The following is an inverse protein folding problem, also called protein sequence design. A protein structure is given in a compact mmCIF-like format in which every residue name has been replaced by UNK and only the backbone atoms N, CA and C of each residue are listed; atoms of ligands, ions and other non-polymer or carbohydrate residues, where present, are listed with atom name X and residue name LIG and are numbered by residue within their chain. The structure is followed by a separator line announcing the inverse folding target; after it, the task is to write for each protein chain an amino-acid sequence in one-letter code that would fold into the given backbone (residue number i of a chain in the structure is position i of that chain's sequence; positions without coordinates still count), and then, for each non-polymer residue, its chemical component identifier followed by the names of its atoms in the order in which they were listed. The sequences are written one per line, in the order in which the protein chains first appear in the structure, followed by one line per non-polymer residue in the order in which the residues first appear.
data_IF_986687939045
#
_entry.id   IF_986687939045
#
_cell.length_a   1.000
_cell.length_b   1.000
_cell.length_c   1.000
_cell.angle_alpha   90.00
_cell.angle_beta   90.00
_cell.angle_gamma   90.00
#
_symmetry.space_group_name_H-M   'P 1'
#
loop_
_entity.id
_entity.type
_entity.pdbx_description
1 polymer ?
#
# COMPACT_ATOMS: atom_id res chain seq x y z
N UNK A 1 58.32 10.85 8.56
CA UNK A 1 57.50 11.37 9.40
C UNK A 1 56.78 10.29 9.38
N UNK A 2 56.53 9.55 10.96
CA UNK A 2 55.33 8.77 11.19
C UNK A 2 54.43 9.55 11.97
N UNK A 3 53.23 9.34 11.19
CA UNK A 3 51.81 10.11 11.97
C UNK A 3 50.93 8.96 12.82
N UNK A 4 50.93 8.81 13.99
CA UNK A 4 50.30 7.72 14.72
C UNK A 4 48.71 8.26 14.58
N UNK A 5 47.90 6.85 14.55
CA UNK A 5 46.45 7.40 14.28
C UNK A 5 46.14 7.19 15.77
N UNK A 6 45.22 8.36 16.80
CA UNK A 6 44.76 8.22 17.85
C UNK A 6 43.79 7.10 18.04
N UNK A 7 44.20 6.22 19.26
CA UNK A 7 43.62 4.94 19.99
C UNK A 7 42.17 5.21 20.67
N UNK A 8 40.96 4.90 19.71
CA UNK A 8 39.65 4.90 20.57
C UNK A 8 39.59 3.63 21.61
N UNK A 9 39.60 3.79 22.39
CA UNK A 9 39.41 3.01 24.01
C UNK A 9 38.24 3.11 24.26
N UNK A 10 37.42 1.97 24.11
CA UNK A 10 35.82 1.50 24.02
C UNK A 10 35.55 1.01 25.17
N UNK A 11 35.02 1.74 26.07
CA UNK A 11 34.15 1.74 27.25
C UNK A 11 33.34 0.34 27.34
N UNK A 12 33.12 -0.55 27.99
CA UNK A 12 32.04 -1.71 28.11
C UNK A 12 30.91 -0.78 28.60
N UNK A 13 29.42 -1.10 28.14
CA UNK A 13 28.15 -0.89 28.24
C UNK A 13 27.55 -1.67 29.27
N UNK A 14 27.58 -1.35 30.45
CA UNK A 14 27.07 -2.22 31.47
C UNK A 14 25.19 -3.05 30.93
N UNK A 15 24.98 -4.21 30.58
CA UNK A 15 24.34 -4.35 29.95
C UNK A 15 22.86 -4.43 31.90
N UNK A 16 21.97 -4.00 31.73
CA UNK A 16 20.86 -3.58 32.79
C UNK A 16 19.91 -5.16 32.78
N UNK A 17 19.59 -5.41 33.76
CA UNK A 17 18.99 -6.67 33.36
C UNK A 17 17.64 -6.69 33.69
N UNK A 18 16.21 -6.46 32.83
CA UNK A 18 15.05 -6.16 32.68
C UNK A 18 14.21 -7.29 32.56
N UNK A 19 13.69 -7.84 33.63
CA UNK A 19 12.64 -9.12 33.92
C UNK A 19 11.98 -9.03 32.87
N UNK A 20 10.92 -9.24 32.08
CA UNK A 20 9.60 -9.80 31.30
C UNK A 20 8.69 -9.58 32.83
N UNK A 21 7.44 -9.57 32.55
CA UNK A 21 6.41 -9.65 32.87
C UNK A 21 5.86 -10.74 32.45
N UNK A 22 5.19 -11.99 33.07
CA UNK A 22 4.39 -12.79 32.33
C UNK A 22 2.52 -12.35 32.31
N UNK A 23 1.97 -12.24 31.50
CA UNK A 23 1.06 -12.13 30.89
C UNK A 23 0.41 -13.23 30.05
N UNK A 24 -1.09 -13.93 31.03
CA UNK A 24 -1.63 -14.87 30.20
C UNK A 24 -2.89 -14.04 29.83
N UNK A 25 -2.91 -14.46 28.55
CA UNK A 25 -4.45 -13.92 27.77
C UNK A 25 -5.58 -15.32 28.38
N UNK A 26 -6.72 -14.74 28.33
CA UNK A 26 -8.04 -15.41 27.92
C UNK A 26 -8.26 -15.83 26.72
N UNK A 27 -8.67 -16.92 26.58
CA UNK A 27 -9.15 -17.39 24.83
C UNK A 27 -10.29 -16.65 24.38
N UNK A 28 -9.91 -16.18 22.77
CA UNK A 28 -10.80 -15.40 21.89
C UNK A 28 -12.38 -16.04 21.60
N UNK A 29 -13.28 -15.46 21.70
CA UNK A 29 -14.63 -15.45 20.94
C UNK A 29 -14.27 -14.66 19.97
N UNK A 30 -13.90 -15.24 18.40
CA UNK A 30 -13.73 -14.30 17.38
C UNK A 30 -15.02 -15.03 16.76
N UNK A 31 -15.98 -13.57 16.94
CA UNK A 31 -17.26 -13.77 15.73
C UNK A 31 -16.55 -13.49 13.76
N UNK A 32 -16.70 -14.42 13.36
CA UNK A 32 -16.65 -14.62 11.69
C UNK A 32 -17.20 -13.66 11.15
N UNK A 33 -16.56 -12.26 10.63
CA UNK A 33 -16.92 -11.00 9.91
C UNK A 33 -17.00 -11.34 8.54
N UNK A 34 -17.66 -12.38 7.88
CA UNK A 34 -17.50 -12.16 6.43
C UNK A 34 -17.38 -11.30 6.19
N UNK A 35 -16.09 -10.65 5.11
CA UNK A 35 -15.82 -9.63 4.26
C UNK A 35 -16.63 -10.23 2.63
N UNK A 36 -17.69 -9.94 3.18
CA UNK A 36 -18.52 -10.19 1.84
C UNK A 36 -18.26 -8.77 1.33
N UNK A 37 -17.81 -8.57 0.07
CA UNK A 37 -17.93 -6.92 -1.06
C UNK A 37 -19.42 -6.61 -0.99
N UNK A 38 -19.49 -5.89 -0.70
CA UNK A 38 -21.39 -5.50 -0.25
C UNK A 38 -21.52 -5.29 -1.97
N UNK A 39 -22.82 -5.28 -2.53
CA UNK A 39 -23.18 -4.63 -3.58
C UNK A 39 -23.05 -3.34 -3.66
N UNK A 40 -23.03 -2.12 -4.65
CA UNK A 40 -23.19 -0.93 -4.52
C UNK A 40 -24.47 -0.65 -3.42
N UNK A 41 -23.72 0.25 -2.77
CA UNK A 41 -25.37 1.03 -1.55
C UNK A 41 -25.95 1.78 -2.83
N UNK A 42 -27.03 2.15 -1.95
CA UNK A 42 -28.47 2.66 -3.22
C UNK A 42 -27.57 4.20 -2.89
N UNK A 43 -27.34 4.37 -4.07
CA UNK A 43 -26.82 6.04 -4.97
C UNK A 43 -26.09 6.04 -6.08
N UNK A 44 -25.81 4.93 -6.81
CA UNK A 44 -25.30 4.86 -8.09
C UNK A 44 -25.92 4.91 -8.78
N UNK A 45 -25.46 6.26 -9.85
CA UNK A 45 -26.62 6.48 -11.07
C UNK A 45 -26.51 4.99 -12.04
N UNK A 46 -27.62 5.05 -12.46
CA UNK A 46 -27.61 3.73 -13.35
C UNK A 46 -27.81 4.12 -14.75
N UNK A 47 -26.40 4.28 -15.51
CA UNK A 47 -26.41 4.99 -17.25
C UNK A 47 -24.93 5.67 -17.06
N UNK A 48 -23.51 5.01 -17.53
CA UNK A 48 -22.53 5.58 -17.52
C UNK A 48 -21.57 4.86 -16.68
N UNK A 49 -20.50 4.83 -17.16
CA UNK A 49 -19.13 4.36 -16.10
C UNK A 49 -18.92 5.34 -14.97
N UNK A 50 -18.66 5.41 -13.80
CA UNK A 50 -18.99 6.21 -12.89
C UNK A 50 -17.05 6.76 -13.03
N UNK A 51 -17.19 8.35 -13.01
CA UNK A 51 -15.55 9.12 -13.38
C UNK A 51 -15.61 9.53 -12.25
N UNK A 52 -14.06 9.28 -12.05
CA UNK A 52 -13.01 9.68 -10.78
C UNK A 52 -12.12 10.94 -11.55
N UNK A 53 -11.82 11.70 -10.55
CA UNK A 53 -11.43 12.89 -10.96
C UNK A 53 -10.14 13.29 -9.86
N UNK A 54 -8.88 13.80 -10.60
CA UNK A 54 -7.87 14.08 -10.02
C UNK A 54 -7.05 15.27 -10.94
N UNK A 55 -6.08 15.88 -10.13
CA UNK A 55 -5.07 16.49 -10.56
C UNK A 55 -4.11 15.96 -11.79
N UNK A 56 -3.66 16.21 -12.93
CA UNK A 56 -2.96 15.65 -13.65
C UNK A 56 -1.32 15.87 -13.58
N UNK A 57 -0.41 15.00 -13.73
CA UNK A 57 0.69 14.70 -13.38
C UNK A 57 0.34 13.96 -12.04
N UNK A 58 0.16 12.72 -11.83
CA UNK A 58 -0.49 11.63 -10.77
C UNK A 58 1.16 11.13 -10.69
N UNK A 59 1.42 10.67 -9.06
CA UNK A 59 2.13 10.53 -8.57
C UNK A 59 1.92 9.45 -7.70
N UNK A 60 2.49 8.57 -7.22
CA UNK A 60 2.54 7.36 -6.12
C UNK A 60 0.80 7.08 -5.62
N UNK A 61 0.51 8.35 -4.71
CA UNK A 61 -0.72 8.12 -3.56
C UNK A 61 -1.87 8.22 -4.88
N UNK A 62 -1.93 8.81 -5.97
CA UNK A 62 -2.53 8.93 -7.05
C UNK A 62 -2.78 8.29 -8.04
N UNK A 63 -2.09 7.42 -8.21
CA UNK A 63 -1.58 6.39 -8.87
C UNK A 63 -2.28 5.30 -8.42
N UNK A 64 -1.98 4.53 -6.71
CA UNK A 64 -2.24 3.84 -6.35
C UNK A 64 -3.67 4.04 -5.86
N UNK A 65 -4.12 5.18 -6.12
CA UNK A 65 -5.80 5.30 -5.63
C UNK A 65 -6.39 4.44 -6.95
N UNK A 66 -6.60 4.74 -8.38
CA UNK A 66 -7.08 4.27 -9.35
C UNK A 66 -7.02 2.65 -9.72
N UNK A 67 -5.75 2.33 -9.28
CA UNK A 67 -5.44 0.63 -8.74
C UNK A 67 -6.89 -0.25 -7.57
N UNK A 68 -6.58 0.86 -6.37
CA UNK A 68 -7.55 0.41 -5.53
C UNK A 68 -8.96 0.37 -5.86
N UNK A 69 -9.66 1.60 -6.49
CA UNK A 69 -10.76 1.78 -6.84
C UNK A 69 -10.93 0.08 -8.23
N UNK A 70 -10.27 0.50 -8.83
CA UNK A 70 -10.46 -0.75 -10.11
C UNK A 70 -10.66 -1.65 -9.28
N UNK A 71 -10.08 -2.18 -8.65
CA UNK A 71 -9.68 -3.59 -7.79
C UNK A 71 -10.70 -3.86 -6.84
N UNK A 72 -10.69 -3.06 -6.25
CA UNK A 72 -12.15 -2.88 -4.73
C UNK A 72 -13.30 -2.33 -4.38
N UNK A 73 -13.80 -1.47 -5.47
CA UNK A 73 -14.66 -0.44 -5.52
C UNK A 73 -15.32 -0.59 -6.80
N UNK A 74 -14.79 -0.39 -7.71
CA UNK A 74 -15.81 -0.08 -9.24
C UNK A 74 -14.92 -0.56 -10.43
N UNK A 75 -15.38 -1.86 -10.86
CA UNK A 75 -13.74 -2.39 -11.97
C UNK A 75 -14.20 -1.41 -13.06
N UNK A 76 -15.26 -0.63 -13.49
CA UNK A 76 -15.83 0.03 -14.78
C UNK A 76 -15.18 1.44 -14.20
N UNK A 77 -14.63 1.66 -13.49
CA UNK A 77 -14.15 3.33 -13.16
C UNK A 77 -13.37 4.08 -13.98
N UNK A 78 -13.70 4.81 -14.42
CA UNK A 78 -13.03 5.99 -15.49
C UNK A 78 -12.33 6.72 -14.80
N UNK A 79 -11.22 7.30 -15.11
CA UNK A 79 -10.46 8.08 -14.48
C UNK A 79 -10.23 9.87 -15.38
N UNK A 80 -10.54 10.83 -14.91
CA UNK A 80 -9.79 11.99 -15.63
C UNK A 80 -9.40 12.71 -14.93
N UNK A 81 -8.14 13.87 -15.95
CA UNK A 81 -7.49 14.72 -15.34
C UNK A 81 -7.64 16.00 -15.45
N UNK A 82 -7.31 16.87 -14.89
CA UNK A 82 -7.64 18.46 -14.86
C UNK A 82 -6.40 18.84 -13.91
N UNK A 83 -5.91 19.97 -15.02
CA UNK A 83 -5.01 20.93 -15.09
C UNK A 83 -5.33 21.58 -13.39
N UNK A 84 -3.39 21.41 -12.76
CA UNK A 84 -3.43 22.05 -11.60
C UNK A 84 -3.79 23.60 -11.44
N UNK A 85 -4.66 24.18 -10.84
CA UNK A 85 -5.14 24.83 -10.49
C UNK A 85 -6.72 25.32 -11.20
N UNK A 86 -6.83 24.29 -12.09
CA UNK A 86 -8.80 24.31 -12.79
C UNK A 86 -9.03 22.99 -12.63
N UNK A 87 -9.02 23.12 -11.22
CA UNK A 87 -10.06 21.55 -10.75
C UNK A 87 -11.31 22.12 -10.84
N UNK A 88 -12.01 23.23 -10.81
CA UNK A 88 -13.68 23.88 -10.92
C UNK A 88 -13.71 23.25 -12.52
N UNK A 89 -12.89 22.92 -13.49
CA UNK A 89 -13.43 22.71 -14.84
C UNK A 89 -13.46 20.82 -14.90
N UNK A 90 -13.68 20.10 -14.07
CA UNK A 90 -13.96 18.88 -13.72
C UNK A 90 -15.43 18.40 -13.84
N UNK A 91 -15.56 17.32 -14.23
CA UNK A 91 -16.99 16.84 -14.98
C UNK A 91 -17.97 17.15 -13.53
N UNK A 92 -19.25 17.65 -13.41
CA UNK A 92 -19.97 17.48 -12.60
C UNK A 92 -20.23 16.52 -11.89
N UNK A 93 -20.55 15.33 -12.59
CA UNK A 93 -20.78 14.07 -12.10
C UNK A 93 -19.50 13.34 -12.03
N UNK A 94 -18.31 13.71 -12.14
CA UNK A 94 -17.04 12.65 -11.71
C UNK A 94 -16.83 12.67 -9.90
N UNK A 95 -16.22 11.87 -9.38
CA UNK A 95 -16.17 11.56 -7.93
C UNK A 95 -14.60 12.61 -7.91
N UNK A 96 -14.35 13.31 -7.28
CA UNK A 96 -13.20 13.78 -6.87
C UNK A 96 -12.38 12.96 -5.98
N UNK A 97 -10.64 13.31 -6.13
CA UNK A 97 -10.23 12.48 -4.87
C UNK A 97 -8.80 13.12 -5.45
N UNK A 98 -8.11 13.46 -3.87
CA UNK A 98 -6.69 14.27 -4.01
C UNK A 98 -6.69 15.48 -4.03
N UNK A 99 -8.08 16.07 -4.48
CA UNK A 99 -8.12 17.59 -4.68
C UNK A 99 -8.58 18.52 -3.20
N UNK A 100 -7.73 19.59 -2.72
CA UNK A 100 -7.94 20.03 -1.38
C UNK A 100 -9.29 20.40 -1.24
N UNK A 101 -10.35 20.52 -0.28
CA UNK A 101 -11.27 21.00 -0.29
C UNK A 101 -12.75 19.83 -0.13
N UNK A 102 -12.33 18.43 -0.97
CA UNK A 102 -12.91 17.83 -1.17
C UNK A 102 -13.16 16.34 0.13
N UNK A 103 -13.92 15.22 0.11
CA UNK A 103 -14.33 14.63 1.09
C UNK A 103 -12.80 13.73 0.67
N UNK A 104 -12.46 13.08 -0.32
CA UNK A 104 -11.41 12.64 -0.37
C UNK A 104 -10.25 12.94 -0.36
N UNK A 105 -9.99 14.32 0.42
CA UNK A 105 -8.52 15.39 -0.28
C UNK A 105 -7.40 14.77 -0.22
N UNK A 106 -6.65 15.24 -0.70
CA UNK A 106 -5.10 15.17 -0.66
C UNK A 106 -4.47 14.60 1.07
N UNK A 107 -3.21 13.97 1.17
CA UNK A 107 -3.06 13.73 2.41
C UNK A 107 -2.75 14.89 3.04
N UNK A 108 -2.92 14.33 4.67
CA UNK A 108 -3.34 15.02 5.42
C UNK A 108 -3.06 14.84 6.67
N UNK A 109 -3.59 14.87 7.92
CA UNK A 109 -3.39 14.25 9.33
C UNK A 109 -4.32 12.84 9.49
N UNK A 110 -5.35 12.98 8.85
CA UNK A 110 -6.04 11.76 8.80
C UNK A 110 -5.45 10.53 7.70
N UNK A 111 -4.18 11.00 7.07
CA UNK A 111 -3.65 9.86 6.38
C UNK A 111 -3.52 10.12 5.12
N UNK A 112 -2.87 9.13 3.74
CA UNK A 112 -3.16 9.55 2.37
C UNK A 112 -4.70 9.30 1.63
N UNK A 113 -4.56 9.60 0.65
CA UNK A 113 -5.76 9.64 -0.14
C UNK A 113 -6.08 7.99 -0.24
N UNK A 114 -5.46 7.38 -0.48
CA UNK A 114 -5.16 5.71 -0.43
C UNK A 114 -6.00 5.31 0.99
N UNK A 115 -5.58 5.63 2.05
CA UNK A 115 -6.19 5.18 3.68
C UNK A 115 -7.15 5.80 3.77
N UNK A 116 -7.62 7.13 3.22
CA UNK A 116 -9.13 7.46 2.87
C UNK A 116 -9.79 6.86 2.49
N UNK A 117 -9.93 6.49 0.75
CA UNK A 117 -10.43 5.33 0.34
C UNK A 117 -10.86 3.89 0.98
N UNK A 118 -9.73 3.39 1.58
CA UNK A 118 -10.12 2.44 2.85
C UNK A 118 -11.14 2.33 3.91
N UNK A 119 -11.05 3.87 4.53
CA UNK A 119 -11.95 3.70 5.22
C UNK A 119 -13.32 4.46 4.97
N UNK A 120 -13.34 4.78 4.11
CA UNK A 120 -14.76 5.09 3.18
C UNK A 120 -15.63 4.28 2.94
N UNK A 121 -14.88 3.12 2.11
CA UNK A 121 -15.44 1.70 1.58
C UNK A 121 -15.09 0.41 2.58
N UNK A 122 -14.80 1.13 3.52
CA UNK A 122 -14.92 -0.02 4.75
C UNK A 122 -14.25 -1.80 4.08
N UNK A 123 -13.01 -1.11 3.68
CA UNK A 123 -11.93 -2.08 2.94
C UNK A 123 -11.05 -2.90 4.51
N UNK A 124 -11.48 -4.36 4.80
CA UNK A 124 -10.95 -4.58 6.01
C UNK A 124 -10.25 -5.83 5.42
N UNK A 125 -9.16 -5.94 4.26
CA UNK A 125 -7.85 -6.46 4.23
C UNK A 125 -6.63 -6.08 4.84
N UNK A 126 -5.92 -7.52 5.81
CA UNK A 126 -4.58 -7.10 5.73
C UNK A 126 -3.58 -6.52 5.01
N UNK A 127 -4.09 -7.12 4.02
CA UNK A 127 -2.99 -6.95 2.88
C UNK A 127 -3.23 -5.14 2.35
N UNK A 128 -4.29 -4.79 2.28
CA UNK A 128 -4.27 -2.97 2.01
C UNK A 128 -4.29 -2.33 3.18
N UNK A 129 -4.04 -2.67 4.12
CA UNK A 129 -3.29 -1.77 5.50
C UNK A 129 -2.23 -2.04 5.09
N UNK A 130 -1.47 -2.73 4.96
CA UNK A 130 -0.26 -3.11 4.72
C UNK A 130 0.37 -1.99 3.06
N UNK A 131 -0.29 -2.23 2.22
CA UNK A 131 -0.60 -1.18 1.35
C UNK A 131 -0.60 0.46 1.12
N UNK A 132 -0.77 0.10 2.58
CA UNK A 132 -1.45 1.59 2.89
C UNK A 132 -0.54 2.49 3.68
N UNK A 133 0.09 1.90 4.30
CA UNK A 133 1.43 1.74 5.18
C UNK A 133 2.75 2.18 4.21
N UNK A 134 2.80 0.95 3.45
CA UNK A 134 3.84 1.33 1.99
C UNK A 134 3.28 2.55 1.05
N UNK A 135 2.60 3.37 0.73
CA UNK A 135 2.26 4.50 0.49
C UNK A 135 2.45 5.25 1.37
N UNK A 136 2.00 5.26 2.77
CA UNK A 136 2.03 6.60 3.45
C UNK A 136 4.04 6.11 3.50
N UNK A 137 5.10 5.77 3.91
CA UNK A 137 6.25 5.74 3.73
C UNK A 137 6.72 6.27 2.61
N UNK A 138 6.34 6.09 1.04
CA UNK A 138 6.60 6.47 0.00
C UNK A 138 6.28 8.73 -0.15
N UNK A 139 4.79 8.29 0.25
CA UNK A 139 4.80 9.99 0.60
C UNK A 139 5.56 10.83 1.60
N UNK A 140 5.43 10.10 2.69
CA UNK A 140 6.62 10.95 3.69
C UNK A 140 8.11 10.79 3.43
N UNK A 141 8.74 10.01 2.52
CA UNK A 141 9.90 10.37 1.72
C UNK A 141 9.62 11.66 1.17
N UNK A 142 9.18 11.70 0.18
CA UNK A 142 8.69 13.03 -0.93
C UNK A 142 8.60 14.27 0.01
N UNK A 143 7.53 14.21 0.63
CA UNK A 143 6.67 15.48 1.50
C UNK A 143 7.45 15.66 2.85
N UNK A 144 8.32 14.84 3.37
CA UNK A 144 9.11 15.17 4.82
C UNK A 144 10.22 14.45 4.97
N UNK A 145 11.13 14.52 3.72
CA UNK A 145 12.47 13.41 3.67
C UNK A 145 12.71 12.15 4.72
N UNK A 146 11.42 11.07 4.49
CA UNK A 146 11.33 10.61 5.91
C UNK A 146 12.47 9.21 5.08
N UNK A 147 13.37 8.48 5.62
CA UNK A 147 14.62 7.84 5.49
C UNK A 147 14.14 6.46 6.24
N UNK A 148 13.73 5.55 5.32
CA UNK A 148 13.46 4.01 6.57
C UNK A 148 14.61 3.28 7.44
N UNK A 149 14.18 3.11 8.33
CA UNK A 149 15.57 2.33 8.99
C UNK A 149 15.47 0.82 8.99
N UNK A 150 16.65 0.21 8.64
CA UNK A 150 16.74 -1.48 8.93
C UNK A 150 15.49 -2.36 9.34
N UNK A 151 14.82 -1.77 9.65
CA UNK A 151 13.64 -2.81 10.28
C UNK A 151 12.18 -2.40 10.01
N UNK A 152 11.93 -1.09 9.12
CA UNK A 152 10.90 -0.36 8.66
C UNK A 152 10.50 -1.05 6.89
N UNK A 153 9.95 -2.42 7.25
CA UNK A 153 9.98 -3.03 5.85
C UNK A 153 8.88 -1.87 4.41
N UNK A 154 7.99 -1.41 5.07
CA UNK A 154 7.06 -1.07 4.91
C UNK A 154 7.49 0.11 3.68
N UNK A 155 7.80 1.07 4.89
CA UNK A 155 8.48 2.17 4.28
C UNK A 155 9.45 2.41 3.04
N UNK A 156 10.25 0.93 3.77
CA UNK A 156 11.55 0.66 2.23
C UNK A 156 11.12 -0.03 0.76
N UNK A 157 9.85 -0.82 1.04
CA UNK A 157 9.45 -0.85 -0.24
C UNK A 157 8.36 0.07 -0.17
N UNK A 158 8.34 1.57 0.39
CA UNK A 158 7.76 2.63 -0.45
C UNK A 158 8.56 3.24 -0.61
N UNK A 159 10.00 3.39 -0.46
CA UNK A 159 11.09 4.31 -1.39
C UNK A 159 11.36 3.33 -2.79
N UNK A 160 11.40 1.69 -2.79
CA UNK A 160 11.26 1.47 -3.48
C UNK A 160 9.98 1.89 -4.62
N UNK A 161 8.93 1.72 -4.71
CA UNK A 161 8.07 1.70 -5.06
C UNK A 161 7.61 3.34 -5.84
N UNK A 162 8.57 4.16 -4.75
CA UNK A 162 8.75 5.46 -4.97
C UNK A 162 9.80 5.74 -6.47
N UNK A 163 10.71 5.36 -6.21
CA UNK A 163 11.98 5.35 -7.42
C UNK A 163 10.86 4.57 -8.75
N UNK A 164 10.53 3.51 -8.77
CA UNK A 164 9.49 2.58 -9.78
C UNK A 164 8.81 3.74 -10.61
N UNK A 165 7.65 4.98 -9.69
CA UNK A 165 6.68 5.91 -9.65
C UNK A 165 7.58 6.94 -10.81
N UNK A 166 8.52 7.34 -9.74
CA UNK A 166 9.48 8.63 -10.39
C UNK A 166 9.66 7.88 -12.08
N UNK A 167 10.10 6.52 -12.21
CA UNK A 167 10.47 6.12 -13.68
C UNK A 167 9.79 6.01 -14.30
N UNK A 168 8.25 6.11 -14.09
CA UNK A 168 7.32 5.42 -14.58
C UNK A 168 7.15 6.91 -15.63
N UNK A 169 6.69 8.20 -14.65
CA UNK A 169 6.81 9.48 -14.66
C UNK A 169 7.52 9.73 -15.93
N UNK A 170 8.77 9.44 -16.56
CA UNK A 170 10.02 9.90 -17.33
C UNK A 170 9.93 9.03 -18.59
N UNK A 171 8.55 8.15 -18.61
CA UNK A 171 8.97 7.38 -19.69
C UNK A 171 7.49 7.07 -20.08
N UNK A 172 6.37 7.46 -19.46
CA UNK A 172 4.72 7.21 -20.00
C UNK A 172 4.67 8.83 -19.89
N UNK A 173 4.46 9.40 -21.39
CA UNK A 173 3.31 10.56 -22.27
C UNK A 173 2.25 10.91 -21.68
N UNK A 174 1.41 10.15 -20.79
CA UNK A 174 -0.19 10.68 -20.36
C UNK A 174 -0.43 9.96 -18.87
N UNK A 175 -1.17 10.80 -18.05
CA UNK A 175 -1.76 10.08 -16.79
C UNK A 175 -2.39 8.84 -16.75
N UNK A 176 -3.08 8.61 -17.46
CA UNK A 176 -3.91 7.50 -18.20
C UNK A 176 -2.68 6.39 -18.65
N UNK A 177 -2.00 6.74 -19.50
CA UNK A 177 -0.87 5.66 -19.83
C UNK A 177 0.38 4.66 -18.38
N UNK A 178 0.38 6.17 -17.80
CA UNK A 178 1.38 5.93 -16.58
C UNK A 178 0.28 5.03 -15.27
N UNK A 179 -1.13 4.94 -15.07
CA UNK A 179 -2.05 4.53 -14.42
C UNK A 179 -1.95 3.00 -15.31
N UNK A 180 -2.56 2.90 -16.63
CA UNK A 180 -2.29 1.42 -16.91
C UNK A 180 -0.95 0.45 -16.58
N UNK A 181 0.46 1.70 -17.41
CA UNK A 181 1.58 0.30 -17.19
C UNK A 181 1.55 0.27 -15.65
N UNK A 182 0.90 0.85 -14.92
CA UNK A 182 1.29 1.02 -13.14
C UNK A 182 -0.06 -0.29 -12.67
N UNK A 183 -0.64 -0.25 -13.39
CA UNK A 183 -1.50 -1.64 -12.31
C UNK A 183 -1.16 -2.97 -12.15
N UNK A 184 -0.44 -3.70 -12.84
CA UNK A 184 0.33 -4.98 -12.93
C UNK A 184 1.55 -5.00 -11.69
N UNK A 185 1.89 -3.58 -11.15
CA UNK A 185 2.89 -3.28 -10.10
C UNK A 185 2.49 -3.44 -8.78
N UNK A 186 0.78 -2.96 -8.61
CA UNK A 186 0.46 -3.03 -7.70
C UNK A 186 -0.34 -4.13 -7.27
N UNK A 187 -1.22 -4.90 -8.20
CA UNK A 187 -1.07 -6.35 -7.95
C UNK A 187 -0.15 -7.41 -7.70
N UNK A 188 1.15 -7.02 -8.11
CA UNK A 188 2.12 -8.12 -7.70
C UNK A 188 2.61 -7.57 -6.34
N UNK A 189 2.68 -6.15 -6.05
CA UNK A 189 3.09 -5.61 -4.44
C UNK A 189 2.21 -6.03 -3.42
N UNK A 190 0.43 -6.10 -3.75
CA UNK A 190 -0.76 -6.51 -3.29
C UNK A 190 -0.53 -8.27 -2.97
N UNK A 191 -0.07 -8.44 -4.21
CA UNK A 191 -0.53 -10.00 -4.07
C UNK A 191 0.98 -10.78 -3.08
N UNK A 192 2.23 -9.52 -3.52
CA UNK A 192 3.20 -10.35 -2.16
C UNK A 192 2.32 -9.53 -0.67
N UNK A 193 1.99 -8.41 -0.40
CA UNK A 193 2.11 -8.57 0.69
C UNK A 193 1.03 -9.39 1.50
N UNK A 194 0.04 -9.82 0.77
CA UNK A 194 -1.06 -10.61 0.86
C UNK A 194 -0.50 -12.09 1.41
N UNK A 195 0.35 -12.66 0.57
CA UNK A 195 1.17 -14.03 0.66
C UNK A 195 2.13 -13.71 2.33
N UNK A 196 2.50 -12.19 2.79
CA UNK A 196 3.15 -12.12 3.32
C UNK A 196 2.38 -12.27 4.97
N UNK A 197 1.13 -11.31 4.95
CA UNK A 197 0.04 -11.25 5.68
C UNK A 197 -0.57 -12.38 6.43
N UNK A 198 -0.60 -13.70 5.32
CA UNK A 198 -0.87 -14.98 5.15
C UNK A 198 -0.31 -15.98 5.93
N UNK A 199 1.10 -15.52 5.65
CA UNK A 199 2.80 -16.75 6.36
C UNK A 199 2.64 -16.18 8.08
N UNK A 200 2.36 -14.64 8.12
CA UNK A 200 2.33 -14.52 9.68
C UNK A 200 0.96 -14.81 10.32
N UNK A 201 -0.23 -14.46 9.37
CA UNK A 201 -1.23 -15.50 10.85
C UNK A 201 -1.68 -17.24 10.36
N UNK A 202 -1.03 -17.41 9.90
CA UNK A 202 -0.63 -18.88 10.44
C UNK A 202 0.32 -19.56 10.42
N UNK A 203 1.19 -18.82 10.61
CA UNK A 203 2.77 -18.65 11.67
C UNK A 203 3.46 -20.05 11.19
N UNK A 204 2.85 -20.58 9.77
CA UNK A 204 4.11 -21.34 9.22
C UNK A 204 5.49 -21.06 8.68
N UNK A 205 5.90 -21.62 8.84
CA UNK A 205 7.55 -21.11 8.11
C UNK A 205 7.77 -21.64 6.77
N UNK A 206 8.54 -20.53 5.99
CA UNK A 206 9.17 -20.72 4.54
C UNK A 206 9.51 -21.82 4.40
N UNK A 207 9.87 -22.90 3.33
CA UNK A 207 10.58 -24.14 3.14
C UNK A 207 11.78 -23.11 3.00
N UNK A 208 13.02 -24.29 3.19
CA UNK A 208 14.34 -23.45 2.82
C UNK A 208 14.48 -23.46 1.38
N UNK A 209 15.60 -22.78 0.83
CA UNK A 209 16.09 -21.94 0.05
C UNK A 209 16.47 -23.60 -0.96
N UNK A 210 15.75 -23.64 -2.03
CA UNK A 210 16.09 -24.82 -3.26
C UNK A 210 17.47 -24.24 -3.68
N UNK A 211 18.18 -25.67 -4.05
CA UNK A 211 19.58 -25.47 -4.95
C UNK A 211 19.54 -24.53 -6.48
N UNK A 212 17.63 -25.26 -7.25
CA UNK A 212 17.23 -24.85 -8.56
C UNK A 212 16.17 -24.89 -8.42
N UNK A 213 15.37 -24.09 -9.53
CA UNK A 213 14.11 -24.13 -9.87
C UNK A 213 13.24 -22.83 -9.86
N UNK A 214 12.36 -22.75 -10.10
CA UNK A 214 11.01 -22.43 -9.08
C UNK A 214 11.98 -22.05 -7.35
N UNK A 215 11.82 -20.71 -6.87
CA UNK A 215 12.40 -20.63 -5.88
C UNK A 215 10.79 -21.78 -4.85
N UNK A 216 11.50 -23.08 -3.85
CA UNK A 216 10.58 -24.01 -3.15
C UNK A 216 9.25 -22.79 -2.57
N UNK A 217 10.11 -21.37 -2.13
CA UNK A 217 9.35 -19.84 -1.35
C UNK A 217 8.23 -19.72 -2.18
N UNK A 218 8.51 -19.58 -3.70
CA UNK A 218 6.83 -18.97 -4.41
C UNK A 218 6.05 -20.24 -4.58
N UNK A 219 6.47 -21.59 -4.58
CA UNK A 219 5.52 -22.08 -4.83
C UNK A 219 4.70 -22.45 -3.61
N UNK A 220 4.91 -22.53 -2.24
CA UNK A 220 4.67 -22.25 -1.18
C UNK A 220 3.46 -21.11 -0.88
N UNK A 221 4.03 -19.97 -1.06
CA UNK A 221 3.24 -18.33 -1.30
C UNK A 221 2.31 -18.64 -1.78
N UNK A 222 2.04 -19.41 -3.39
CA UNK A 222 1.03 -19.44 -4.18
C UNK A 222 -0.07 -20.25 -3.93
N UNK A 223 0.71 -21.36 -3.25
CA UNK A 223 -0.27 -22.43 -2.50
C UNK A 223 -0.84 -21.91 -1.23
N UNK A 224 -0.22 -21.13 -0.74
CA UNK A 224 -1.04 -20.26 0.65
C UNK A 224 -1.85 -19.35 0.24
N UNK A 225 -1.64 -18.32 -0.99
CA UNK A 225 -2.96 -17.43 -1.27
C UNK A 225 -4.18 -18.34 -2.06
N UNK A 226 -3.44 -19.89 -2.58
CA UNK A 226 -4.72 -20.37 -3.13
C UNK A 226 -5.58 -21.21 -2.14
N UNK A 227 -5.51 -21.55 -1.13
CA UNK A 227 -6.00 -22.65 0.65
C UNK A 227 -6.60 -21.50 0.72
N UNK A 228 -6.34 -19.45 0.89
CA UNK A 228 -7.59 -18.86 1.27
C UNK A 228 -8.34 -18.66 0.66
N UNK A 229 -8.16 -18.51 -0.78
CA UNK A 229 -9.34 -18.19 -1.38
C UNK A 229 -10.30 -19.12 -1.63
N UNK A 230 -9.72 -20.28 -1.35
CA UNK A 230 -11.17 -22.14 -1.62
C UNK A 230 -11.60 -21.92 0.16
N UNK A 231 -11.59 -21.19 0.62
CA UNK A 231 -11.87 -21.41 2.33
C UNK A 231 -12.62 -19.93 2.54
N UNK A 232 -13.31 -19.75 1.35
CA UNK A 232 -14.35 -18.10 2.39
C UNK A 232 -15.76 -18.57 1.26
#
# INVERSE_FOLDING_TARGET
MFWSAPAWRSRPVRRKNWRRPSNRRPPSTARSSKSRVRAPSEGCPRGGNVKWVTRNYVHLDRVACPWLIKRFIDPEAEFVFVPWGREDERPADAIPFAIPGVELGPHDARGTTFQKLLTKYKLDDPALERMAKVIAGGVDCVLHGYRPGPGENEGQIGVGLLAISDGLMLIEESDDRLIEASLVLYDALYAHLKACALLEASGEKLPPRGERGPAPKTEFLRALLKRRASGS
#
